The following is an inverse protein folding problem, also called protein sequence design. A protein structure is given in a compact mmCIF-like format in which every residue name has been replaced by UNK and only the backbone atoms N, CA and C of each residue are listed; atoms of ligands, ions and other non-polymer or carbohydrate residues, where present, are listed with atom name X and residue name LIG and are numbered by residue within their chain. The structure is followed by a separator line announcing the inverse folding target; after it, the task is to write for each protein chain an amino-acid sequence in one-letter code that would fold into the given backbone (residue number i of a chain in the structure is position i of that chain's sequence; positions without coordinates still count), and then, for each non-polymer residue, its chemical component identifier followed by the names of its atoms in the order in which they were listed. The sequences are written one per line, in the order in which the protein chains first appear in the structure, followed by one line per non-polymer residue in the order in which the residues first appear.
data_IF_004559049742
#
_entry.id   IF_004559049742
#
_cell.length_a   1.000
_cell.length_b   1.000
_cell.length_c   1.000
_cell.angle_alpha   90.00
_cell.angle_beta   90.00
_cell.angle_gamma   90.00
#
_symmetry.space_group_name_H-M   'P 1'
#
loop_
_entity.id
_entity.type
_entity.pdbx_description
1 polymer ?
#
# COMPACT_ATOMS: atom_id res chain seq x y z
N UNK A 1 6.64 21.78 20.01
CA UNK A 1 6.71 21.17 18.02
C UNK A 1 5.93 21.23 17.94
N UNK A 2 6.10 22.58 16.34
CA UNK A 2 5.60 22.57 15.42
C UNK A 2 4.96 20.93 14.88
N UNK A 3 3.47 21.49 14.40
CA UNK A 3 3.18 20.38 13.44
C UNK A 3 1.69 21.12 12.58
N UNK A 4 2.23 21.06 11.34
CA UNK A 4 1.24 21.65 10.61
C UNK A 4 -0.41 20.67 10.60
N UNK A 5 -1.38 21.03 10.73
CA UNK A 5 -2.32 20.79 9.85
C UNK A 5 -2.80 21.54 8.54
N UNK A 6 -2.96 20.68 7.52
CA UNK A 6 -3.01 21.28 6.51
C UNK A 6 -5.04 21.51 6.56
N UNK A 7 -5.63 22.30 5.97
CA UNK A 7 -7.19 22.48 5.46
C UNK A 7 -7.07 21.90 3.85
N UNK A 8 -7.42 21.11 3.01
CA UNK A 8 -8.04 20.89 2.22
C UNK A 8 -9.65 21.44 1.60
N UNK A 9 -9.58 22.60 1.68
CA UNK A 9 -10.97 23.31 1.25
C UNK A 9 -10.50 24.11 -0.03
N UNK A 10 -9.67 23.99 -0.64
CA UNK A 10 -9.62 24.24 -2.10
C UNK A 10 -10.91 24.05 -2.71
N UNK A 11 -11.78 24.68 -2.94
CA UNK A 11 -12.80 24.44 -4.30
C UNK A 11 -12.93 25.57 -4.90
N UNK A 12 -12.19 25.77 -5.82
CA UNK A 12 -11.77 26.45 -7.03
C UNK A 12 -13.21 25.87 -8.18
N UNK A 13 -14.18 26.87 -8.19
CA UNK A 13 -14.71 27.01 -9.69
C UNK A 13 -15.41 27.82 -9.78
N UNK A 14 -14.55 28.86 -9.86
CA UNK A 14 -14.60 30.31 -10.32
C UNK A 14 -14.68 30.64 -11.64
N UNK A 15 -15.11 29.70 -12.60
CA UNK A 15 -15.20 29.81 -14.14
C UNK A 15 -16.46 30.79 -14.45
N UNK A 16 -16.22 32.11 -14.47
CA UNK A 16 -16.78 33.15 -15.68
C UNK A 16 -15.51 33.83 -16.27
N UNK A 17 -14.94 33.17 -16.98
CA UNK A 17 -14.08 34.60 -18.00
C UNK A 17 -15.46 35.14 -19.10
N UNK A 18 -15.89 36.44 -18.72
CA UNK A 18 -16.51 36.97 -19.35
C UNK A 18 -15.80 38.16 -19.77
N UNK A 19 -15.29 38.06 -21.00
CA UNK A 19 -14.86 39.48 -21.32
C UNK A 19 -15.63 40.43 -21.30
N UNK A 20 -14.89 41.55 -20.65
CA UNK A 20 -15.25 43.14 -20.81
C UNK A 20 -14.65 43.45 -22.14
N UNK A 21 -16.05 43.22 -22.76
CA UNK A 21 -16.06 44.19 -23.75
C UNK A 21 -17.37 45.35 -24.27
N UNK A 22 -16.61 46.55 -23.51
CA UNK A 22 -17.57 47.65 -24.86
C UNK A 22 -16.86 48.98 -24.08
N UNK A 23 -15.89 49.75 -24.84
CA UNK A 23 -16.01 50.66 -25.37
C UNK A 23 -16.37 51.92 -24.77
N UNK A 24 -15.29 52.64 -24.36
CA UNK A 24 -15.97 54.31 -23.55
C UNK A 24 -15.52 55.20 -25.11
N UNK A 25 -17.12 55.40 -25.22
CA UNK A 25 -17.35 57.12 -25.65
C UNK A 25 -18.65 57.46 -26.42
N UNK A 26 -19.57 58.07 -25.70
CA UNK A 26 -19.28 59.37 -25.95
C UNK A 26 -20.54 60.38 -24.85
N UNK A 27 -19.82 61.93 -24.62
CA UNK A 27 -20.92 62.53 -23.80
C UNK A 27 -21.70 62.89 -24.94
N UNK A 28 -22.83 63.57 -24.03
CA UNK A 28 -23.78 64.74 -24.25
C UNK A 28 -24.81 65.01 -23.11
N UNK A 29 -24.54 65.69 -22.09
CA UNK A 29 -25.28 66.32 -21.53
C UNK A 29 -26.68 66.27 -20.41
N UNK A 30 -26.34 65.72 -18.98
CA UNK A 30 -27.45 66.60 -18.39
C UNK A 30 -27.13 65.46 -16.59
N UNK A 31 -26.17 67.49 -15.84
CA UNK A 31 -26.54 66.60 -14.55
C UNK A 31 -25.30 65.38 -14.30
N UNK A 32 -24.04 66.01 -13.99
CA UNK A 32 -22.97 65.05 -13.04
C UNK A 32 -23.25 65.15 -11.62
N UNK A 33 -24.24 64.30 -11.41
CA UNK A 33 -24.64 64.03 -10.47
C UNK A 33 -23.96 63.11 -10.07
N UNK A 34 -23.20 61.62 -9.39
CA UNK A 34 -23.30 60.55 -9.76
C UNK A 34 -24.88 59.98 -9.26
N UNK A 35 -25.70 59.23 -10.18
CA UNK A 35 -26.92 58.28 -10.18
C UNK A 35 -26.43 57.47 -8.84
N UNK A 36 -27.46 58.12 -7.70
CA UNK A 36 -27.24 57.23 -6.63
C UNK A 36 -27.99 55.92 -6.96
N UNK A 37 -27.36 54.91 -5.81
CA UNK A 37 -28.51 53.39 -5.74
C UNK A 37 -29.72 53.65 -5.70
N UNK A 38 -30.26 54.27 -4.77
CA UNK A 38 -31.64 55.14 -4.24
C UNK A 38 -32.31 55.83 -6.05
N UNK A 39 -31.74 56.23 -6.37
CA UNK A 39 -32.09 56.54 -8.10
C UNK A 39 -32.46 55.70 -9.17
N UNK A 40 -30.96 55.03 -8.92
CA UNK A 40 -31.19 53.17 -10.21
C UNK A 40 -32.57 52.73 -9.70
N UNK A 41 -32.98 52.40 -8.32
CA UNK A 41 -33.92 51.89 -7.68
C UNK A 41 -35.25 52.29 -7.95
N UNK A 42 -35.28 53.60 -8.29
CA UNK A 42 -36.71 54.19 -9.04
C UNK A 42 -37.28 53.85 -10.00
N UNK A 43 -36.66 53.38 -10.92
CA UNK A 43 -36.97 52.63 -11.62
C UNK A 43 -37.74 51.02 -11.77
N UNK A 44 -38.85 51.36 -11.81
CA UNK A 44 -39.81 50.39 -11.53
C UNK A 44 -39.14 48.77 -12.20
N UNK A 45 -38.46 48.79 -12.96
CA UNK A 45 -37.74 47.24 -13.36
C UNK A 45 -36.75 46.91 -13.07
N UNK A 46 -35.62 48.20 -12.49
CA UNK A 46 -35.04 47.48 -11.40
C UNK A 46 -35.07 47.22 -10.07
N UNK A 47 -36.18 48.32 -9.75
CA UNK A 47 -36.68 47.75 -8.24
C UNK A 47 -36.74 45.90 -8.43
N UNK A 48 -37.81 45.97 -9.44
CA UNK A 48 -38.21 44.56 -9.33
C UNK A 48 -37.45 43.56 -9.72
N UNK A 49 -36.04 43.31 -10.30
CA UNK A 49 -35.32 42.55 -10.43
C UNK A 49 -34.53 42.55 -8.94
N UNK A 50 -33.75 43.77 -8.09
CA UNK A 50 -33.73 43.73 -7.11
C UNK A 50 -34.16 42.27 -6.15
N UNK A 51 -35.58 43.28 -5.80
CA UNK A 51 -36.55 42.65 -4.99
C UNK A 51 -36.39 41.21 -5.32
N UNK A 52 -36.56 40.39 -6.39
CA UNK A 52 -36.09 39.74 -6.92
C UNK A 52 -35.13 38.46 -6.49
N UNK A 53 -34.14 39.42 -6.94
CA UNK A 53 -32.59 38.99 -6.30
C UNK A 53 -32.41 38.37 -4.59
N UNK A 54 -33.27 39.69 -4.18
CA UNK A 54 -33.44 39.65 -2.65
C UNK A 54 -33.93 38.50 -2.03
N UNK A 55 -35.50 38.11 -2.77
CA UNK A 55 -36.22 36.94 -2.30
C UNK A 55 -35.84 35.78 -2.70
N UNK A 56 -34.85 35.83 -3.87
CA UNK A 56 -33.85 34.60 -3.75
C UNK A 56 -32.62 34.55 -3.52
N UNK A 57 -31.93 35.19 -2.39
CA UNK A 57 -30.67 35.59 -1.62
C UNK A 57 -31.70 34.54 -0.82
N UNK A 58 -32.97 35.75 0.29
CA UNK A 58 -33.38 34.92 1.51
C UNK A 58 -33.91 33.59 1.24
N UNK A 59 -34.35 32.91 0.01
CA UNK A 59 -34.95 31.40 -0.07
C UNK A 59 -33.55 30.44 -0.06
N UNK A 60 -32.87 30.89 -0.33
CA UNK A 60 -31.37 29.83 -0.74
C UNK A 60 -30.95 30.31 0.95
N UNK A 61 -30.40 31.74 0.98
CA UNK A 61 -30.20 31.32 2.85
C UNK A 61 -31.42 30.35 3.81
N UNK A 62 -32.70 30.34 3.89
CA UNK A 62 -33.48 29.57 5.02
C UNK A 62 -33.27 28.13 4.03
N UNK A 63 -33.19 27.90 2.85
CA UNK A 63 -33.19 26.28 2.79
C UNK A 63 -32.11 25.99 2.56
N UNK A 64 -30.64 26.41 2.36
CA UNK A 64 -29.53 26.20 3.54
C UNK A 64 -29.19 26.17 4.86
N UNK A 65 -30.11 27.27 5.40
CA UNK A 65 -30.03 26.87 6.63
C UNK A 65 -31.43 25.68 7.71
N UNK A 66 -32.05 25.49 6.75
CA UNK A 66 -33.06 24.39 7.02
C UNK A 66 -32.35 23.24 6.93
N UNK A 67 -31.32 22.76 5.66
CA UNK A 67 -30.66 21.78 5.45
C UNK A 67 -29.45 21.61 6.30
N UNK A 68 -28.81 22.55 7.00
CA UNK A 68 -27.62 22.84 7.96
C UNK A 68 -28.08 21.85 8.93
N UNK A 69 -29.41 22.74 9.76
CA UNK A 69 -30.65 22.34 11.01
C UNK A 69 -31.01 20.40 10.45
N UNK A 70 -30.98 20.36 9.44
CA UNK A 70 -31.44 18.86 9.36
C UNK A 70 -30.28 18.22 9.02
N UNK A 71 -28.78 18.63 8.91
CA UNK A 71 -27.70 17.47 8.77
C UNK A 71 -27.29 17.29 10.42
N UNK A 72 -27.49 18.87 11.09
CA UNK A 72 -26.87 18.84 12.10
C UNK A 72 -27.73 17.71 13.69
N UNK A 73 -29.35 18.00 12.96
CA UNK A 73 -29.99 17.19 13.82
C UNK A 73 -29.72 15.61 13.68
N UNK A 74 -29.66 15.38 12.35
CA UNK A 74 -29.47 14.01 11.69
C UNK A 74 -28.13 13.56 12.85
N UNK A 75 -27.07 14.31 12.30
CA UNK A 75 -25.61 14.01 12.86
C UNK A 75 -25.66 13.95 14.12
N UNK A 76 -26.05 14.36 15.09
CA UNK A 76 -26.38 14.32 16.81
C UNK A 76 -27.24 13.21 16.94
N UNK A 77 -28.45 13.28 16.30
CA UNK A 77 -28.95 11.78 16.83
C UNK A 77 -28.17 10.42 16.33
N UNK A 78 -27.47 10.21 15.08
CA UNK A 78 -26.55 9.35 14.63
C UNK A 78 -25.48 9.40 15.79
N UNK A 79 -24.55 10.38 16.09
CA UNK A 79 -23.47 10.96 17.37
C UNK A 79 -24.00 10.29 18.54
N UNK A 80 -25.35 10.63 19.23
CA UNK A 80 -25.62 10.12 20.05
C UNK A 80 -26.21 8.54 20.29
N UNK A 81 -25.95 8.21 19.18
CA UNK A 81 -25.96 6.39 19.08
C UNK A 81 -25.05 5.78 18.88
N UNK A 82 -23.86 6.86 18.49
CA UNK A 82 -22.61 6.60 18.08
C UNK A 82 -21.46 6.53 19.28
N UNK A 83 -22.03 7.31 20.33
CA UNK A 83 -20.96 7.23 21.25
C UNK A 83 -20.63 6.15 22.39
N UNK A 84 -21.70 5.35 22.30
CA UNK A 84 -21.14 3.91 23.28
C UNK A 84 -21.31 2.76 22.57
N UNK A 85 -22.28 2.73 21.44
CA UNK A 85 -22.05 1.34 20.76
C UNK A 85 -20.74 0.97 19.82
N UNK A 86 -20.63 2.12 19.02
CA UNK A 86 -19.30 1.75 18.15
C UNK A 86 -18.31 1.67 19.01
N UNK A 87 -18.35 2.47 20.24
CA UNK A 87 -16.83 2.69 21.01
C UNK A 87 -16.74 1.19 21.69
N UNK A 88 -17.75 0.45 21.97
CA UNK A 88 -18.03 -0.87 22.45
C UNK A 88 -17.62 -1.95 21.24
N UNK A 89 -17.77 -1.99 19.87
CA UNK A 89 -17.89 -2.55 18.63
C UNK A 89 -16.12 -2.74 18.63
N UNK A 90 -15.76 -1.64 18.48
CA UNK A 90 -14.55 -1.31 18.07
C UNK A 90 -13.70 -2.00 19.04
N UNK A 91 -14.17 -1.70 20.49
CA UNK A 91 -13.52 -2.33 21.49
C UNK A 91 -13.30 -3.73 21.52
N UNK A 92 -14.56 -4.51 20.96
CA UNK A 92 -14.82 -5.75 20.98
C UNK A 92 -14.18 -6.50 19.43
N UNK A 93 -14.22 -5.81 18.57
CA UNK A 93 -12.78 -6.13 17.31
C UNK A 93 -11.69 -6.14 17.64
N UNK A 94 -11.51 -4.71 18.45
CA UNK A 94 -10.15 -4.62 18.63
C UNK A 94 -9.44 -5.96 19.58
N UNK A 95 -10.42 -6.38 20.70
CA UNK A 95 -9.97 -7.31 21.36
C UNK A 95 -10.43 -8.79 20.27
N UNK A 96 -11.52 -9.20 20.08
CA UNK A 96 -10.93 -10.61 18.94
C UNK A 96 -9.73 -10.56 18.05
N UNK A 97 -9.47 -9.61 17.40
CA UNK A 97 -8.31 -9.32 16.72
C UNK A 97 -7.02 -9.69 17.60
N UNK A 98 -6.53 -9.49 18.90
CA UNK A 98 -6.06 -9.27 19.57
C UNK A 98 -5.69 -10.52 19.82
N UNK A 99 -6.21 -11.23 20.13
CA UNK A 99 -6.92 -12.69 20.40
C UNK A 99 -6.77 -13.67 19.46
N UNK A 100 -7.16 -13.43 18.51
CA UNK A 100 -6.79 -14.47 17.14
C UNK A 100 -5.19 -14.02 16.80
N UNK A 101 -4.79 -12.75 17.06
CA UNK A 101 -3.52 -13.02 16.59
C UNK A 101 -2.66 -13.84 17.63
N UNK A 102 -2.91 -13.47 19.03
CA UNK A 102 -2.20 -13.89 19.90
C UNK A 102 -2.28 -15.75 20.14
N UNK A 103 -3.63 -15.99 19.92
CA UNK A 103 -3.81 -17.48 19.59
C UNK A 103 -3.11 -18.17 18.62
N UNK A 104 -2.96 -17.23 17.71
CA UNK A 104 -1.99 -18.02 16.15
C UNK A 104 -0.39 -17.78 16.34
N UNK A 105 0.40 -16.33 17.18
CA UNK A 105 1.37 -16.35 17.66
C UNK A 105 1.87 -17.65 18.51
N UNK A 106 0.52 -18.00 19.41
CA UNK A 106 0.82 -19.22 20.26
C UNK A 106 1.10 -20.36 19.65
N UNK A 107 0.03 -20.62 18.13
CA UNK A 107 0.13 -22.11 17.61
C UNK A 107 1.63 -21.92 16.94
N UNK A 108 1.78 -20.64 16.34
CA UNK A 108 3.34 -20.89 15.61
C UNK A 108 4.67 -21.30 16.49
N UNK A 109 4.50 -20.56 17.66
CA UNK A 109 5.07 -21.07 18.66
C UNK A 109 5.24 -22.60 19.36
N UNK A 110 3.99 -23.23 19.49
CA UNK A 110 4.02 -24.46 19.56
C UNK A 110 4.37 -25.28 18.38
N UNK A 111 4.11 -24.86 17.25
CA UNK A 111 4.11 -25.72 16.10
C UNK A 111 6.17 -25.63 15.82
N UNK A 112 6.79 -24.32 15.72
CA UNK A 112 8.34 -24.34 16.02
C UNK A 112 8.74 -25.38 16.79
N UNK A 113 8.59 -25.43 18.46
CA UNK A 113 8.70 -26.53 19.17
C UNK A 113 8.83 -27.71 18.63
N UNK A 114 7.86 -28.40 18.30
CA UNK A 114 7.41 -29.33 17.74
C UNK A 114 8.52 -29.88 16.32
N UNK A 115 8.79 -28.66 15.83
CA UNK A 115 9.71 -28.81 14.69
C UNK A 115 11.01 -28.84 15.07
N UNK A 116 11.35 -27.82 16.26
CA UNK A 116 12.76 -27.86 16.91
C UNK A 116 13.19 -29.13 17.14
N UNK A 117 12.03 -30.02 17.79
CA UNK A 117 12.33 -31.16 17.98
C UNK A 117 12.62 -32.41 16.99
N UNK A 118 11.77 -32.80 16.08
CA UNK A 118 11.86 -33.51 14.76
C UNK A 118 13.10 -33.37 14.30
N UNK A 119 13.63 -31.92 14.04
CA UNK A 119 14.92 -31.44 13.49
C UNK A 119 16.25 -32.22 14.12
N UNK A 120 15.98 -31.68 15.33
CA UNK A 120 17.30 -32.25 16.35
C UNK A 120 17.01 -33.78 16.42
N UNK A 121 15.95 -34.69 16.45
CA UNK A 121 16.15 -36.18 16.03
C UNK A 121 16.19 -36.69 14.74
N UNK A 122 16.32 -35.91 13.35
CA UNK A 122 16.48 -36.45 12.28
C UNK A 122 18.38 -35.30 12.17
N UNK A 123 18.94 -34.87 13.25
CA UNK A 123 20.08 -34.25 13.26
C UNK A 123 20.11 -32.91 11.90
N UNK A 124 19.20 -32.66 11.89
CA UNK A 124 18.98 -31.60 10.96
C UNK A 124 19.22 -29.65 11.79
N UNK A 125 20.22 -29.29 10.68
CA UNK A 125 20.38 -27.59 12.06
C UNK A 125 19.10 -27.17 12.19
N UNK A 126 18.97 -26.46 13.50
CA UNK A 126 17.83 -26.05 13.72
C UNK A 126 17.56 -24.61 13.13
N UNK A 127 18.38 -23.76 12.61
CA UNK A 127 18.85 -22.71 11.46
C UNK A 127 18.16 -23.08 10.45
N UNK A 128 18.03 -24.17 9.84
CA UNK A 128 17.35 -24.48 8.56
C UNK A 128 15.72 -24.64 9.00
N UNK A 129 14.92 -24.12 10.28
CA UNK A 129 13.39 -23.90 10.40
C UNK A 129 13.75 -22.50 10.25
N UNK A 130 14.56 -21.60 10.16
CA UNK A 130 14.18 -20.23 10.23
C UNK A 130 13.24 -19.82 8.57
N UNK A 131 13.63 -20.45 7.75
CA UNK A 131 12.77 -20.43 6.64
C UNK A 131 10.83 -21.12 6.56
N UNK A 132 11.16 -21.54 7.59
CA UNK A 132 9.67 -22.14 7.57
C UNK A 132 9.13 -20.77 8.49
N UNK A 133 7.66 -20.58 7.67
CA UNK A 133 6.45 -19.43 8.46
C UNK A 133 5.96 -20.32 9.26
N UNK A 134 5.67 -20.68 10.38
CA UNK A 134 5.06 -21.49 11.43
C UNK A 134 4.01 -20.51 11.86
N UNK A 135 3.56 -19.52 11.70
CA UNK A 135 2.11 -18.86 11.12
C UNK A 135 1.08 -19.39 10.29
N UNK A 136 1.62 -19.42 9.39
CA UNK A 136 0.72 -20.02 8.35
C UNK A 136 0.92 -21.83 7.58
N UNK A 137 2.04 -22.62 8.39
CA UNK A 137 2.12 -23.79 8.01
C UNK A 137 0.52 -24.16 9.57
N UNK A 138 0.36 -25.58 8.62
CA UNK A 138 -0.76 -26.33 9.82
C UNK A 138 -0.18 -27.80 10.08
N UNK A 139 -0.21 -27.95 11.28
CA UNK A 139 -0.09 -28.99 12.42
C UNK A 139 0.45 -30.19 11.59
N UNK A 140 -0.55 -30.64 11.10
CA UNK A 140 -0.10 -31.99 9.97
C UNK A 140 0.75 -31.95 9.07
N UNK A 141 1.30 -30.64 8.61
CA UNK A 141 2.27 -30.60 7.60
C UNK A 141 3.97 -30.58 7.87
N UNK A 142 3.72 -29.83 8.93
CA UNK A 142 5.03 -29.88 9.85
C UNK A 142 6.18 -31.12 9.68
N UNK A 143 5.78 -32.59 9.81
CA UNK A 143 6.45 -33.61 9.65
C UNK A 143 7.08 -33.41 8.62
N UNK A 144 6.28 -33.37 7.69
CA UNK A 144 6.08 -33.63 5.98
C UNK A 144 7.14 -32.32 5.32
N UNK A 145 7.34 -31.56 5.80
CA UNK A 145 8.43 -30.19 5.42
C UNK A 145 9.34 -30.51 6.07
N UNK A 146 9.60 -31.14 7.23
CA UNK A 146 10.88 -31.34 8.01
C UNK A 146 11.32 -32.21 7.23
N UNK A 147 10.77 -33.15 6.79
CA UNK A 147 11.00 -34.85 6.01
C UNK A 147 11.67 -34.72 4.85
N UNK A 148 11.11 -33.57 3.82
CA UNK A 148 11.00 -33.12 2.68
C UNK A 148 12.92 -32.59 2.58
N UNK A 149 12.78 -31.59 3.70
CA UNK A 149 14.26 -30.43 3.94
C UNK A 149 15.20 -31.53 4.37
N UNK A 150 14.92 -32.49 5.13
CA UNK A 150 16.14 -33.27 5.77
C UNK A 150 16.31 -34.13 4.39
N UNK A 151 15.75 -34.37 3.46
CA UNK A 151 16.11 -35.60 2.73
C UNK A 151 16.67 -35.02 1.75
N UNK A 152 16.39 -33.77 1.02
CA UNK A 152 17.42 -32.82 0.49
C UNK A 152 18.59 -32.31 1.07
N UNK A 153 18.70 -32.32 2.03
CA UNK A 153 19.97 -32.01 2.70
C UNK A 153 21.12 -33.08 2.80
N UNK A 154 20.52 -34.07 2.93
CA UNK A 154 21.39 -35.40 3.08
C UNK A 154 21.46 -35.84 1.45
N UNK A 155 20.78 -36.22 0.34
CA UNK A 155 21.38 -35.98 -0.62
C UNK A 155 22.56 -35.03 -1.57
N UNK A 156 22.32 -33.54 -1.08
CA UNK A 156 22.93 -32.84 -1.37
C UNK A 156 24.63 -32.91 -0.69
N UNK A 157 24.51 -33.72 0.38
CA UNK A 157 25.73 -33.63 1.29
C UNK A 157 26.05 -34.96 0.69
N UNK A 158 25.58 -36.24 0.10
CA UNK A 158 25.69 -37.57 -0.56
C UNK A 158 26.73 -37.32 -1.38
N UNK A 159 26.11 -36.45 -2.32
CA UNK A 159 26.26 -36.18 -4.14
C UNK A 159 27.92 -35.10 -3.62
N UNK A 160 28.01 -34.62 -2.82
CA UNK A 160 29.11 -33.61 -2.45
C UNK A 160 30.30 -34.75 -1.93
N UNK A 161 29.96 -35.39 -1.00
CA UNK A 161 30.78 -36.64 -0.71
C UNK A 161 31.26 -37.48 -1.40
N UNK A 162 30.27 -38.01 -2.17
CA UNK A 162 30.68 -38.95 -3.59
C UNK A 162 31.52 -38.55 -4.31
N UNK A 163 31.06 -36.99 -4.88
CA UNK A 163 32.21 -36.63 -5.84
C UNK A 163 33.19 -36.02 -5.12
N UNK A 164 33.94 -35.87 -3.87
CA UNK A 164 34.93 -35.74 -3.15
C UNK A 164 35.80 -37.68 -2.69
N UNK A 165 35.21 -38.30 -2.90
CA UNK A 165 35.74 -39.90 -2.74
C UNK A 165 36.15 -40.57 -3.95
N UNK A 166 35.64 -39.84 -5.09
CA UNK A 166 36.25 -39.85 -6.96
C UNK A 166 37.79 -39.95 -6.98
N UNK A 167 38.30 -40.97 -6.85
CA UNK A 167 40.21 -40.78 -7.01
C UNK A 167 40.11 -40.19 -8.48
N UNK A 168 41.11 -39.16 -8.35
CA UNK A 168 41.32 -38.51 -9.42
C UNK A 168 42.50 -39.49 -10.51
N UNK A 169 41.62 -39.33 -11.68
CA UNK A 169 42.20 -40.18 -12.90
C UNK A 169 43.48 -40.01 -12.77
N UNK A 170 44.28 -41.45 -12.79
CA UNK A 170 45.35 -41.87 -13.03
C UNK A 170 45.79 -41.49 -14.22
N UNK A 171 47.34 -40.15 -13.88
CA UNK A 171 47.99 -39.32 -14.88
C UNK A 171 49.02 -40.78 -15.56
N UNK A 172 48.66 -40.83 -16.56
CA UNK A 172 49.68 -42.02 -17.45
C UNK A 172 51.08 -41.26 -17.62
N UNK A 173 51.74 -41.63 -16.86
CA UNK A 173 52.95 -40.84 -17.32
C UNK A 173 54.11 -41.69 -18.54
N UNK A 174 53.38 -40.69 -19.59
CA UNK A 174 54.40 -40.61 -20.73
C UNK A 174 55.68 -40.80 -21.02
N UNK A 175 56.34 -41.08 -21.00
CA UNK A 175 58.07 -41.17 -21.01
C UNK A 175 59.15 -42.57 -20.23
N UNK A 176 58.94 -43.30 -21.31
CA UNK A 176 60.10 -44.32 -21.18
C UNK A 176 60.29 -44.30 -23.33
N UNK A 177 61.34 -43.35 -23.47
CA UNK A 177 62.20 -43.40 -24.73
C UNK A 177 63.10 -44.33 -24.90
N UNK A 178 63.24 -45.23 -24.96
CA UNK A 178 63.87 -46.63 -25.08
C UNK A 178 63.42 -47.06 -26.91
N UNK A 179 64.40 -46.25 -27.54
CA UNK A 179 65.16 -47.02 -28.79
C UNK A 179 65.69 -46.27 -30.12
N UNK A 180 66.90 -46.47 -30.10
CA UNK A 180 67.68 -45.78 -31.57
C UNK A 180 67.08 -46.56 -32.64
N UNK A 181 66.58 -46.27 -33.90
CA UNK A 181 66.47 -46.93 -34.85
C UNK A 181 67.16 -46.47 -35.67
N UNK A 182 68.23 -46.29 -36.19
CA UNK A 182 68.90 -45.68 -36.99
C UNK A 182 69.05 -46.15 -38.18
N UNK A 183 67.70 -45.41 -39.31
CA UNK A 183 68.21 -46.13 -40.36
C UNK A 183 69.19 -45.70 -41.72
N UNK A 184 69.57 -46.17 -42.17
CA UNK A 184 70.83 -45.90 -43.28
C UNK A 184 69.83 -45.94 -44.18
N UNK A 185 70.27 -44.53 -44.81
CA UNK A 185 69.61 -44.99 -46.57
C UNK A 185 71.15 -44.47 -47.02
N UNK A 186 71.70 -45.25 -47.86
CA UNK A 186 72.86 -44.91 -48.84
C UNK A 186 72.13 -44.78 -50.04
N UNK A 187 72.07 -43.75 -50.79
CA UNK A 187 71.58 -43.53 -52.08
C UNK A 187 72.52 -43.87 -53.22
N UNK A 188 72.08 -44.63 -54.22
CA UNK A 188 72.85 -44.58 -55.40
C UNK A 188 73.82 -44.09 -56.05
N UNK A 189 74.73 -43.89 -56.62
CA UNK A 189 75.19 -43.29 -58.01
C UNK A 189 76.69 -42.25 -57.48
#
# INVERSE_FOLDING_TARGET
MEGQDNNPNNANTGANNESVGANNQNNTGANNNPVTFDDFLKDGKNQAEFDKRVQKAINTAKTNWEEMMNSEKSEAEKLAKMNKEQKLEYQAQKERTDKEKALAELNAYKLKEQATKIASEKGLDISLLTFFNFETVKAEEINSKIEEVSNAFNKAVEKAVNERLKEDTPIQKTGIDNTKSKSIARSSY
#
